data_IF_388942162554
#
_entry.id   IF_388942162554
#
_cell.length_a   1.000
_cell.length_b   1.000
_cell.length_c   1.000
_cell.angle_alpha   90.00
_cell.angle_beta   90.00
_cell.angle_gamma   90.00
#
_symmetry.space_group_name_H-M   'P 1'
#
loop_
_entity.id
_entity.type
_entity.pdbx_description
1 polymer ?
#
# COMPACT_ATOMS: atom_id res chain seq x y z
N UNK A 1 9.85 8.11 -12.12
CA UNK A 1 8.76 7.80 -10.90
C UNK A 1 7.41 6.84 -11.36
N UNK A 2 7.32 6.02 -10.43
CA UNK A 2 5.93 5.01 -11.21
C UNK A 2 4.87 5.41 -9.51
N UNK A 3 3.50 4.91 -9.67
CA UNK A 3 2.74 5.52 -9.12
C UNK A 3 1.45 4.56 -9.43
N UNK A 4 1.16 3.78 -8.42
CA UNK A 4 -0.02 2.37 -8.01
C UNK A 4 -0.95 3.10 -7.06
N UNK A 5 -2.34 3.15 -7.73
CA UNK A 5 -3.45 3.54 -6.68
C UNK A 5 -4.24 2.03 -6.72
N UNK A 6 -4.26 1.33 -5.79
CA UNK A 6 -5.22 0.39 -5.34
C UNK A 6 -6.25 0.44 -4.83
N UNK A 7 -7.41 -0.03 -4.83
CA UNK A 7 -8.17 -0.80 -3.34
C UNK A 7 -8.68 -2.23 -3.46
N UNK A 8 -8.29 -2.66 -2.53
CA UNK A 8 -8.36 -3.87 -2.14
C UNK A 8 -9.57 -4.09 -1.19
N UNK A 9 -9.99 -5.85 -1.33
CA UNK A 9 -11.02 -6.31 -1.60
C UNK A 9 -10.95 -7.45 -0.50
N UNK A 10 -11.86 -7.63 0.71
CA UNK A 10 -11.82 -9.35 1.20
C UNK A 10 -11.48 -9.35 2.21
N UNK A 11 -10.77 -10.16 3.33
CA UNK A 11 -10.30 -9.94 4.77
C UNK A 11 -9.28 -9.34 4.57
N UNK A 12 -9.00 -8.12 4.77
CA UNK A 12 -8.09 -7.41 4.85
C UNK A 12 -8.33 -6.44 6.01
N UNK A 13 -9.10 -5.93 6.90
CA UNK A 13 -9.07 -5.11 8.25
C UNK A 13 -9.22 -6.09 9.12
N UNK A 14 -8.54 -5.76 10.31
CA UNK A 14 -8.29 -6.32 12.00
C UNK A 14 -6.86 -7.63 11.98
N UNK A 15 -6.46 -7.93 10.41
CA UNK A 15 -5.57 -8.84 10.22
C UNK A 15 -4.01 -8.72 9.95
N UNK A 16 -3.88 -7.39 10.64
CA UNK A 16 -2.52 -6.51 10.31
C UNK A 16 -1.86 -5.79 8.90
N UNK A 17 -3.11 -5.93 7.93
CA UNK A 17 -2.74 -5.61 6.46
C UNK A 17 -2.07 -3.92 6.18
N UNK A 18 -2.47 -3.27 6.99
CA UNK A 18 -1.89 -2.59 7.10
C UNK A 18 0.05 -1.93 7.69
N UNK A 19 -0.16 -2.89 8.56
CA UNK A 19 1.34 -2.73 9.26
C UNK A 19 2.18 -3.32 8.59
N UNK A 20 1.57 -4.44 8.19
CA UNK A 20 2.67 -5.27 7.00
C UNK A 20 2.86 -5.01 5.50
N UNK A 21 2.19 -3.89 5.11
CA UNK A 21 1.93 -2.98 3.76
C UNK A 21 3.18 -1.94 3.95
N UNK A 22 2.70 -1.78 5.39
CA UNK A 22 4.16 -0.22 5.58
C UNK A 22 5.22 -0.87 5.60
N UNK A 23 5.64 -2.39 6.07
CA UNK A 23 6.88 -2.38 6.57
C UNK A 23 7.24 -3.21 5.46
N UNK A 24 7.02 -3.43 4.34
CA UNK A 24 7.30 -4.18 2.91
C UNK A 24 7.52 -3.01 2.49
N UNK A 25 6.42 -1.97 1.99
CA UNK A 25 7.15 -0.21 1.46
C UNK A 25 7.92 0.39 2.01
N UNK A 26 8.44 -0.02 3.49
CA UNK A 26 9.59 0.81 3.80
C UNK A 26 10.89 -0.18 3.28
N UNK A 27 11.09 -1.28 3.80
CA UNK A 27 12.10 -2.08 2.73
C UNK A 27 12.50 -1.92 1.57
N UNK A 28 11.85 -1.67 0.78
CA UNK A 28 11.90 -1.86 -0.76
C UNK A 28 11.74 -0.34 -1.12
N UNK A 29 11.63 0.97 -0.09
CA UNK A 29 12.04 2.01 -0.99
C UNK A 29 10.85 2.50 -1.46
N UNK A 30 9.59 2.14 -1.13
CA UNK A 30 8.51 2.71 -1.30
C UNK A 30 7.70 3.70 -0.66
N UNK A 31 6.90 4.35 -1.16
CA UNK A 31 6.46 5.78 -0.26
C UNK A 31 5.28 5.87 -1.17
N UNK A 32 3.90 6.44 0.00
CA UNK A 32 2.88 7.00 -0.13
C UNK A 32 1.81 6.08 1.19
N UNK A 33 1.25 5.80 1.13
CA UNK A 33 -0.36 5.26 1.98
C UNK A 33 -0.80 3.95 2.12
N UNK A 34 -1.34 3.58 3.32
CA UNK A 34 -2.28 2.28 3.24
C UNK A 34 -3.43 2.96 3.91
N UNK A 35 -4.62 2.45 3.84
CA UNK A 35 -5.66 3.06 4.44
C UNK A 35 -6.94 2.26 4.54
N UNK A 36 -7.43 2.18 6.06
CA UNK A 36 -8.62 1.44 5.90
C UNK A 36 -9.92 2.47 5.26
N UNK A 37 -10.67 1.67 4.53
CA UNK A 37 -11.87 2.27 4.67
C UNK A 37 -13.12 2.11 5.05
N UNK A 38 -14.33 2.84 5.26
CA UNK A 38 -15.20 2.50 6.37
C UNK A 38 -16.61 1.07 5.08
N UNK A 39 -15.98 1.12 3.60
CA UNK A 39 -16.99 -0.32 3.13
C UNK A 39 -15.82 -1.58 3.44
N UNK A 40 -15.04 -1.28 4.66
CA UNK A 40 -14.76 -2.28 4.58
C UNK A 40 -13.30 -2.92 3.82
N UNK A 41 -13.20 -1.88 3.00
CA UNK A 41 -11.60 -2.69 1.81
C UNK A 41 -10.69 -1.44 2.37
N UNK A 42 -9.95 -1.39 1.57
CA UNK A 42 -7.87 -0.50 1.98
C UNK A 42 -8.30 -0.09 0.99
N UNK A 43 -7.73 0.99 0.92
CA UNK A 43 -7.21 1.99 -0.22
C UNK A 43 -5.60 2.11 -0.34
N UNK A 44 -4.88 2.30 -1.30
CA UNK A 44 -3.48 2.08 -1.42
C UNK A 44 -2.76 3.41 -2.54
N UNK A 45 -1.83 4.23 -2.37
CA UNK A 45 -0.80 4.45 -3.15
C UNK A 45 0.44 4.26 -2.90
N UNK A 46 1.34 3.39 -3.72
CA UNK A 46 2.42 3.25 -3.97
C UNK A 46 3.56 3.76 -4.66
N UNK A 47 4.48 4.52 -4.38
CA UNK A 47 5.09 5.18 -5.12
C UNK A 47 6.65 4.96 -5.50
N UNK A 48 7.56 4.19 -6.10
CA UNK A 48 8.89 4.32 -6.18
C UNK A 48 9.64 5.10 -7.44
N UNK A 49 10.82 5.78 -7.15
CA UNK A 49 11.50 5.22 -7.93
C UNK A 49 12.50 3.91 -9.15
N UNK A 50 12.11 4.42 -10.35
CA UNK A 50 12.73 3.36 -11.05
C UNK A 50 13.89 3.57 -11.88
N UNK A 51 14.83 3.35 -11.80
CA UNK A 51 16.36 3.58 -11.97
C UNK A 51 16.11 4.18 -13.56
N UNK A 52 16.53 4.97 -13.92
CA UNK A 52 16.84 5.10 -15.86
C UNK A 52 17.65 4.13 -16.16
N UNK A 53 17.16 3.83 -16.99
CA UNK A 53 18.16 2.52 -18.13
C UNK A 53 18.47 3.22 -19.02
#
# INVERSE_FOLDING_TARGET
MKRLSLKIYGTVQGIGYRYTSQQEARKRGFTGYVQNLDDGAVDTVAEVIIGIE
#
